data_IF_251838038638
#
_entry.id   IF_251838038638
#
_cell.length_a   1.000
_cell.length_b   1.000
_cell.length_c   1.000
_cell.angle_alpha   90.00
_cell.angle_beta   90.00
_cell.angle_gamma   90.00
#
_symmetry.space_group_name_H-M   'P 1'
#
loop_
_entity.id
_entity.type
_entity.pdbx_description
1 polymer ?
#
# COMPACT_ATOMS: atom_id res chain seq x y z
N UNK A 1 -4.51 7.24 41.94
CA UNK A 1 -3.60 8.44 41.73
C UNK A 1 -3.55 8.95 40.39
N UNK A 2 -4.17 10.00 39.95
CA UNK A 2 -3.86 11.04 38.96
C UNK A 2 -2.42 11.09 38.51
N UNK A 3 -2.11 10.77 37.65
CA UNK A 3 -0.75 10.90 37.39
C UNK A 3 -0.18 11.96 36.51
N UNK A 4 0.17 12.93 37.43
CA UNK A 4 0.39 14.68 36.77
C UNK A 4 1.22 14.29 35.48
N UNK A 5 1.13 14.05 34.38
CA UNK A 5 1.28 13.92 32.96
C UNK A 5 1.74 15.62 32.62
N UNK A 6 3.23 15.24 33.01
CA UNK A 6 3.24 16.88 32.08
C UNK A 6 2.87 17.66 31.44
N UNK A 7 2.22 18.51 31.01
CA UNK A 7 1.50 19.51 29.93
C UNK A 7 2.02 19.35 28.90
N UNK A 8 3.53 19.13 28.65
CA UNK A 8 4.18 18.70 27.34
C UNK A 8 3.77 17.64 26.92
N UNK A 9 4.14 16.34 27.93
CA UNK A 9 3.71 15.16 26.88
C UNK A 9 2.08 15.12 26.81
N UNK A 10 1.24 16.39 27.54
CA UNK A 10 0.38 16.15 26.69
C UNK A 10 0.06 16.90 25.50
N UNK A 11 0.43 17.52 25.14
CA UNK A 11 0.69 18.56 23.47
C UNK A 11 1.01 17.35 22.77
N UNK A 12 2.00 16.96 22.73
CA UNK A 12 2.83 16.11 22.07
C UNK A 12 2.08 14.71 21.60
N UNK A 13 1.69 14.07 22.67
CA UNK A 13 0.06 13.03 22.75
C UNK A 13 -0.85 13.55 21.78
N UNK A 14 -1.31 14.52 21.88
CA UNK A 14 -2.90 15.09 21.39
C UNK A 14 -2.56 15.85 20.05
N UNK A 15 -0.81 15.88 19.94
CA UNK A 15 -0.46 16.44 18.46
C UNK A 15 -0.44 15.60 17.08
N UNK A 16 0.00 14.06 17.75
CA UNK A 16 0.46 13.00 17.19
C UNK A 16 -0.69 12.07 17.04
N UNK A 17 -1.94 12.48 17.90
CA UNK A 17 -3.35 11.81 17.50
C UNK A 17 -4.26 12.59 16.48
N UNK A 18 -4.02 13.51 16.93
CA UNK A 18 -4.58 14.50 15.35
C UNK A 18 -4.26 14.38 14.06
N UNK A 19 -2.96 14.41 14.37
CA UNK A 19 -2.14 14.00 12.59
C UNK A 19 -2.56 13.10 11.79
N UNK A 20 -2.51 11.72 12.94
CA UNK A 20 -3.28 10.05 12.68
C UNK A 20 -4.49 10.51 12.36
N UNK A 21 -5.51 11.25 13.11
CA UNK A 21 -6.69 11.57 12.58
C UNK A 21 -6.89 11.81 11.20
N UNK A 22 -6.26 13.10 11.56
CA UNK A 22 -6.10 13.94 9.87
C UNK A 22 -5.55 13.07 8.41
N UNK A 23 -4.57 12.63 8.91
CA UNK A 23 -4.20 11.55 7.53
C UNK A 23 -5.45 10.43 7.35
N UNK A 24 -5.77 9.67 8.46
CA UNK A 24 -6.76 9.07 7.91
C UNK A 24 -8.33 9.49 7.22
N UNK A 25 -8.75 10.80 7.60
CA UNK A 25 -9.48 11.21 6.54
C UNK A 25 -9.08 12.11 5.10
N UNK A 26 -8.16 12.50 5.24
CA UNK A 26 -8.02 12.88 4.29
C UNK A 26 -6.73 12.64 3.05
N UNK A 27 -5.75 11.60 3.22
CA UNK A 27 -5.30 10.58 2.65
C UNK A 27 -5.96 10.20 1.48
N UNK A 28 -7.38 9.81 1.46
CA UNK A 28 -8.16 8.94 0.38
C UNK A 28 -8.17 10.03 -0.72
N UNK A 29 -8.53 11.30 -0.01
CA UNK A 29 -8.96 12.26 -0.93
C UNK A 29 -7.44 13.13 -1.91
N UNK A 30 -6.12 12.58 -1.17
CA UNK A 30 -5.08 13.40 -2.46
C UNK A 30 -3.55 12.71 -1.00
N UNK A 31 -2.75 13.12 -2.04
CA UNK A 31 -1.57 13.24 -1.27
C UNK A 31 -1.39 14.54 -0.40
N UNK A 32 -1.59 15.75 -0.96
CA UNK A 32 -1.10 16.88 -0.54
C UNK A 32 -1.33 16.72 0.85
N UNK A 33 -2.65 17.01 1.30
CA UNK A 33 -3.78 17.16 2.28
C UNK A 33 -2.86 15.71 3.28
N UNK A 34 -2.30 14.16 2.50
CA UNK A 34 -2.06 13.67 3.42
C UNK A 34 -0.34 13.66 4.11
N UNK A 35 0.62 14.49 3.21
CA UNK A 35 1.25 15.54 3.22
C UNK A 35 1.01 16.66 4.32
N UNK A 36 0.21 17.35 4.36
CA UNK A 36 -0.32 18.47 5.49
C UNK A 36 0.13 17.92 7.06
N UNK A 37 -1.12 16.15 6.66
CA UNK A 37 -0.73 15.53 8.14
C UNK A 37 0.22 15.03 9.03
N UNK A 38 1.24 14.68 7.44
CA UNK A 38 2.66 14.57 7.56
C UNK A 38 3.54 15.56 8.63
N UNK A 39 3.54 16.31 7.84
CA UNK A 39 4.33 17.18 8.46
C UNK A 39 3.94 18.14 9.85
N UNK A 40 2.13 17.93 10.12
CA UNK A 40 1.79 18.09 11.50
C UNK A 40 1.78 17.45 12.41
N UNK A 41 1.95 15.79 12.33
CA UNK A 41 2.93 14.72 13.15
C UNK A 41 3.92 15.32 13.11
N UNK A 42 5.35 15.76 12.66
CA UNK A 42 6.57 15.39 12.32
C UNK A 42 6.73 16.43 13.67
N UNK A 43 6.11 17.97 13.82
CA UNK A 43 6.06 18.64 14.67
C UNK A 43 5.76 18.53 15.76
N UNK A 44 5.31 17.36 16.24
CA UNK A 44 5.05 16.34 17.40
C UNK A 44 5.56 15.53 17.66
N UNK A 45 6.77 14.44 16.54
CA UNK A 45 7.73 13.74 16.98
C UNK A 45 9.11 13.95 17.72
N UNK A 46 8.74 13.32 19.05
CA UNK A 46 10.09 13.75 20.24
C UNK A 46 11.11 13.14 19.81
N UNK A 47 12.15 13.93 19.30
CA UNK A 47 13.52 14.13 18.46
C UNK A 47 14.36 12.82 19.55
N UNK A 48 13.60 12.60 21.11
CA UNK A 48 14.47 11.19 22.06
C UNK A 48 13.50 10.39 21.82
N UNK A 49 12.69 10.22 21.49
CA UNK A 49 11.45 9.04 21.28
C UNK A 49 11.25 7.92 20.70
N UNK A 50 12.52 7.29 20.43
CA UNK A 50 12.92 6.15 19.33
C UNK A 50 14.00 5.37 20.37
N UNK A 51 13.46 4.67 21.31
CA UNK A 51 13.93 3.31 22.35
C UNK A 51 13.67 1.82 21.14
N UNK A 52 15.14 1.54 20.79
CA UNK A 52 14.40 0.43 20.69
C UNK A 52 14.71 -1.35 21.24
N UNK A 53 14.17 -0.53 22.51
CA UNK A 53 14.21 -1.44 24.07
C UNK A 53 12.66 -2.58 23.57
N UNK A 54 11.73 -1.63 23.20
CA UNK A 54 10.31 -1.93 23.11
C UNK A 54 10.11 -2.25 22.15
N UNK A 55 10.99 -3.11 20.78
CA UNK A 55 10.58 -2.61 19.55
C UNK A 55 10.57 -4.34 18.88
N UNK A 56 9.82 -4.39 18.49
CA UNK A 56 9.44 -6.25 17.90
C UNK A 56 11.19 -6.52 16.99
N UNK A 57 11.68 -7.72 16.93
CA UNK A 57 12.69 -7.84 16.19
C UNK A 57 12.01 -7.94 14.63
N UNK A 58 11.11 -8.06 13.89
CA UNK A 58 10.82 -7.32 12.38
C UNK A 58 10.73 -5.91 12.28
N UNK A 59 10.37 -4.92 14.15
CA UNK A 59 10.15 -3.68 13.50
C UNK A 59 11.92 -3.25 13.25
N UNK A 60 12.34 -3.48 13.90
CA UNK A 60 14.31 -3.37 14.05
C UNK A 60 14.72 -3.28 12.99
N UNK A 61 15.17 -4.70 11.83
CA UNK A 61 15.19 -5.27 10.91
C UNK A 61 14.39 -4.24 9.87
N UNK A 62 12.82 -3.74 9.72
CA UNK A 62 12.57 -3.06 8.80
C UNK A 62 12.89 -1.35 9.11
N UNK A 63 13.22 -1.08 10.02
CA UNK A 63 14.28 0.11 10.44
C UNK A 63 15.56 -0.10 9.86
N UNK A 64 16.52 -0.70 9.89
CA UNK A 64 17.57 -1.20 9.51
C UNK A 64 17.55 -1.29 7.66
N UNK A 65 16.49 -1.83 7.24
CA UNK A 65 16.35 -1.86 5.64
C UNK A 65 15.71 -0.98 5.41
N UNK A 66 14.93 0.17 6.17
CA UNK A 66 14.74 1.18 5.15
C UNK A 66 15.95 2.14 5.76
N UNK A 67 17.21 1.92 6.83
CA UNK A 67 17.84 2.53 6.86
C UNK A 67 19.50 2.53 5.83
N UNK A 68 19.28 1.36 5.66
CA UNK A 68 20.66 0.53 4.25
C UNK A 68 19.79 1.17 3.50
N UNK A 69 18.93 1.05 2.48
CA UNK A 69 18.10 1.70 1.74
C UNK A 69 18.15 3.21 1.41
N UNK A 70 18.24 3.95 2.26
CA UNK A 70 18.70 5.23 2.14
C UNK A 70 19.64 5.70 2.09
N UNK A 71 20.77 4.83 2.48
CA UNK A 71 22.40 5.33 2.60
C UNK A 71 23.29 4.60 1.02
N UNK A 72 22.58 3.65 1.15
CA UNK A 72 22.47 3.15 -0.29
C UNK A 72 22.05 3.95 -1.39
N UNK A 73 20.75 4.63 -1.19
CA UNK A 73 19.75 5.44 -2.39
C UNK A 73 21.18 6.76 -2.42
N UNK A 74 22.12 7.18 -1.37
CA UNK A 74 22.36 8.59 -1.36
C UNK A 74 23.59 8.27 -1.65
N UNK A 75 24.40 7.36 -1.66
CA UNK A 75 25.48 6.93 -2.43
C UNK A 75 25.73 6.88 -3.80
N UNK A 76 24.30 5.77 -4.36
CA UNK A 76 24.26 6.13 -5.43
C UNK A 76 23.96 7.05 -6.60
N UNK A 77 23.22 7.86 -5.37
CA UNK A 77 23.03 8.98 -6.36
C UNK A 77 24.19 10.40 -6.12
N UNK A 78 24.83 10.05 -5.49
CA UNK A 78 26.71 11.16 -5.61
C UNK A 78 27.46 10.11 -6.61
N UNK A 79 27.28 8.89 -6.57
CA UNK A 79 28.70 8.39 -7.27
C UNK A 79 27.96 7.81 -8.56
N UNK A 80 26.80 7.43 -8.66
CA UNK A 80 26.45 6.67 -9.83
C UNK A 80 25.70 6.74 -10.89
N UNK A 81 24.76 7.87 -10.19
CA UNK A 81 23.84 8.54 -11.03
C UNK A 81 24.35 9.70 -12.29
N UNK A 82 23.32 9.24 -13.26
CA UNK A 82 23.67 10.40 -14.51
C UNK A 82 23.34 11.87 -13.58
N UNK A 83 22.16 12.13 -13.00
CA UNK A 83 21.88 13.52 -12.56
C UNK A 83 21.76 13.29 -11.31
N UNK A 84 22.63 13.47 -10.17
CA UNK A 84 22.82 13.54 -8.88
C UNK A 84 21.72 14.22 -7.95
N UNK A 85 21.24 15.27 -8.71
CA UNK A 85 19.85 16.45 -7.84
C UNK A 85 19.01 15.63 -8.62
N UNK A 86 18.61 14.79 -9.26
CA UNK A 86 17.23 14.28 -9.67
C UNK A 86 17.36 12.95 -8.95
N UNK A 87 18.45 12.32 -8.56
CA UNK A 87 18.54 10.62 -7.39
C UNK A 87 18.18 11.82 -6.72
N UNK A 88 18.86 12.36 -5.86
CA UNK A 88 18.35 13.03 -4.35
C UNK A 88 17.07 13.35 -4.06
N UNK A 89 16.81 13.95 -5.34
CA UNK A 89 15.17 14.26 -5.22
C UNK A 89 14.08 12.83 -5.26
N UNK A 90 14.81 11.84 -5.66
CA UNK A 90 13.73 10.53 -5.86
C UNK A 90 14.32 9.65 -4.46
N UNK A 91 15.56 9.88 -3.95
CA UNK A 91 15.75 9.45 -2.45
C UNK A 91 14.67 9.58 -1.62
N UNK A 92 14.85 11.53 -1.43
CA UNK A 92 13.77 11.82 -0.42
C UNK A 92 12.33 11.74 -0.33
N UNK A 93 12.14 11.32 -2.35
CA UNK A 93 10.71 11.07 -2.05
C UNK A 93 9.85 10.24 -1.80
N UNK A 94 11.31 8.30 -1.55
CA UNK A 94 10.98 8.00 -1.30
C UNK A 94 10.73 7.63 0.23
N UNK A 95 11.63 8.25 0.85
CA UNK A 95 11.62 8.33 2.23
C UNK A 95 10.33 9.19 2.79
N UNK A 96 10.07 10.45 2.19
CA UNK A 96 9.01 11.27 2.95
C UNK A 96 7.36 10.25 2.63
N UNK A 97 7.49 9.73 1.63
CA UNK A 97 5.99 8.57 1.11
C UNK A 97 6.18 7.51 2.24
N UNK A 98 7.64 6.63 2.59
CA UNK A 98 7.45 5.73 3.43
C UNK A 98 8.13 5.78 4.72
N UNK A 99 9.10 6.67 5.61
CA UNK A 99 9.28 6.92 6.81
C UNK A 99 8.35 7.24 7.64
N UNK A 100 7.91 8.92 7.57
CA UNK A 100 7.33 9.78 7.75
C UNK A 100 5.81 9.21 8.48
N UNK A 101 5.47 8.52 7.48
CA UNK A 101 3.64 7.80 7.83
C UNK A 101 4.00 6.65 8.37
N UNK A 102 4.98 5.94 8.10
CA UNK A 102 5.30 4.74 9.44
C UNK A 102 5.33 5.12 10.76
N UNK A 103 6.22 6.49 10.54
CA UNK A 103 6.42 6.78 12.62
C UNK A 103 5.02 7.28 12.41
N UNK A 104 4.35 7.76 12.23
CA UNK A 104 2.99 8.62 12.60
C UNK A 104 2.09 7.30 13.08
N UNK A 105 2.08 6.17 12.16
CA UNK A 105 1.29 5.17 12.58
C UNK A 105 1.85 4.50 13.52
N UNK A 106 3.13 4.33 13.87
CA UNK A 106 4.26 3.90 14.89
C UNK A 106 3.38 4.45 16.52
N UNK A 107 3.36 5.63 16.28
CA UNK A 107 2.81 6.72 17.54
C UNK A 107 1.35 6.56 17.83
N UNK A 108 0.74 6.20 17.08
CA UNK A 108 -0.80 6.04 17.24
C UNK A 108 -1.12 4.54 17.86
N UNK A 109 -1.80 5.83 19.52
CA UNK A 109 -2.06 5.33 20.45
C UNK A 109 -3.29 4.33 20.46
N UNK A 110 -3.22 3.23 20.93
CA UNK A 110 -4.47 2.03 21.00
C UNK A 110 -5.97 2.45 21.26
N UNK A 111 -5.94 3.10 21.60
CA UNK A 111 -7.28 3.89 21.97
C UNK A 111 -8.18 4.59 20.91
N UNK A 112 -7.22 5.24 19.81
CA UNK A 112 -7.52 5.90 18.91
C UNK A 112 -7.50 4.59 17.51
N UNK A 113 -6.80 3.66 17.31
CA UNK A 113 -6.28 3.01 16.23
C UNK A 113 -8.01 2.36 15.35
N UNK A 114 -8.70 1.89 15.94
CA UNK A 114 -10.34 1.61 15.88
C UNK A 114 -10.51 2.91 15.28
N UNK A 115 -10.47 4.51 15.66
CA UNK A 115 -11.23 5.16 14.75
C UNK A 115 -10.63 5.85 13.63
N UNK A 116 -9.15 5.83 13.98
CA UNK A 116 -8.80 5.80 12.45
C UNK A 116 -8.73 5.29 11.44
N UNK A 117 -8.98 3.61 11.66
CA UNK A 117 -9.25 2.64 10.70
C UNK A 117 -10.74 3.34 9.99
N UNK A 118 -11.57 3.40 10.78
CA UNK A 118 -12.97 3.83 10.74
C UNK A 118 -13.32 4.99 9.68
N UNK A 119 -12.56 5.96 10.28
CA UNK A 119 -12.34 7.14 9.74
C UNK A 119 -11.57 7.11 8.18
N UNK A 120 -10.79 6.19 7.97
CA UNK A 120 -10.10 6.01 6.68
C UNK A 120 -10.71 5.07 6.05
N UNK A 121 -11.93 4.34 6.31
CA UNK A 121 -12.73 3.25 5.40
C UNK A 121 -13.80 4.41 4.78
N UNK A 122 -14.17 5.07 5.85
CA UNK A 122 -15.62 5.58 5.61
C UNK A 122 -15.29 7.05 4.68
N UNK A 123 -13.81 7.53 4.60
CA UNK A 123 -13.25 8.62 3.36
C UNK A 123 -12.89 7.85 2.17
N UNK A 124 -12.53 6.59 2.32
CA UNK A 124 -12.48 5.50 1.50
C UNK A 124 -13.70 5.10 0.16
N UNK A 125 -15.07 5.04 0.80
CA UNK A 125 -15.83 5.36 0.69
C UNK A 125 -16.80 6.31 0.13
N UNK A 126 -16.68 7.54 0.83
CA UNK A 126 -16.89 8.78 0.05
C UNK A 126 -16.52 9.14 -1.24
N UNK A 127 -14.96 8.97 -1.51
CA UNK A 127 -13.99 9.34 -2.52
C UNK A 127 -14.37 7.96 -3.68
N UNK A 128 -14.97 6.99 -3.44
CA UNK A 128 -15.59 5.82 -4.09
C UNK A 128 -16.95 6.36 -4.77
N UNK A 129 -18.09 6.51 -3.69
CA UNK A 129 -19.42 6.83 -4.14
C UNK A 129 -18.70 8.05 -5.32
N UNK A 130 -17.91 9.11 -4.63
CA UNK A 130 -18.08 10.23 -5.89
C UNK A 130 -17.27 10.18 -6.87
N UNK A 131 -16.25 9.21 -6.92
CA UNK A 131 -15.77 8.55 -8.49
C UNK A 131 -16.88 7.80 -9.03
N UNK A 132 -18.00 7.27 -8.54
CA UNK A 132 -18.99 6.28 -9.14
C UNK A 132 -20.53 7.32 -9.58
N UNK A 133 -20.40 8.62 -8.90
CA UNK A 133 -21.33 9.41 -9.31
C UNK A 133 -20.68 9.84 -10.90
N UNK A 134 -19.04 10.59 -10.94
CA UNK A 134 -18.63 10.66 -11.81
C UNK A 134 -18.27 10.09 -13.09
N UNK A 135 -18.12 8.53 -12.68
CA UNK A 135 -18.71 7.69 -13.86
C UNK A 135 -19.81 7.52 -14.22
N UNK A 136 -20.88 7.71 -13.86
CA UNK A 136 -22.24 7.81 -13.95
C UNK A 136 -22.46 9.01 -14.62
N UNK A 137 -21.43 10.49 -14.97
CA UNK A 137 -21.84 11.53 -15.89
C UNK A 137 -23.18 12.44 -14.86
N UNK A 138 -23.09 12.38 -13.64
CA UNK A 138 -23.65 13.13 -13.38
C UNK A 138 -23.11 14.36 -12.45
N UNK A 139 -21.64 14.46 -12.00
CA UNK A 139 -20.62 15.08 -11.62
C UNK A 139 -19.33 14.73 -13.06
N UNK A 140 -18.97 16.49 -13.86
CA UNK A 140 -18.01 16.31 -14.77
C UNK A 140 -16.63 16.57 -14.13
N UNK A 141 -15.73 15.47 -13.45
CA UNK A 141 -14.68 15.81 -12.28
C UNK A 141 -13.72 14.28 -13.04
N UNK A 142 -12.97 15.29 -14.35
CA UNK A 142 -12.24 14.26 -14.89
C UNK A 142 -11.19 13.46 -13.80
N UNK A 143 -10.88 13.98 -12.95
CA UNK A 143 -10.21 13.29 -11.48
C UNK A 143 -10.72 12.46 -10.87
N UNK A 144 -11.83 12.44 -10.70
CA UNK A 144 -12.99 11.16 -10.07
C UNK A 144 -12.96 10.40 -10.96
N UNK A 145 -13.64 10.34 -12.76
CA UNK A 145 -13.25 9.53 -13.49
C UNK A 145 -13.21 9.92 -14.66
N UNK A 146 -12.62 9.11 -15.48
CA UNK A 146 -12.28 9.48 -17.11
C UNK A 146 -12.20 8.33 -17.87
N UNK A 147 -12.59 8.25 -19.10
CA UNK A 147 -12.05 7.28 -19.95
C UNK A 147 -13.24 5.68 -19.71
N UNK A 148 -13.95 6.53 -18.98
CA UNK A 148 -15.16 5.21 -17.83
C UNK A 148 -14.25 4.17 -17.50
N UNK A 149 -13.62 5.36 -16.21
CA UNK A 149 -13.10 4.27 -15.54
C UNK A 149 -12.66 5.26 -14.02
N UNK A 150 -13.21 4.38 -12.83
CA UNK A 150 -13.08 5.25 -11.95
C UNK A 150 -11.81 5.56 -11.20
N UNK A 151 -11.04 6.61 -10.53
CA UNK A 151 -9.87 6.97 -10.42
C UNK A 151 -9.81 8.05 -9.05
N UNK A 152 -11.00 8.09 -8.45
CA UNK A 152 -10.78 8.90 -6.96
C UNK A 152 -9.58 9.66 -6.50
N UNK A 153 -9.43 10.87 -7.56
CA UNK A 153 -8.41 12.03 -7.71
C UNK A 153 -7.09 11.03 -7.95
N UNK A 154 -6.56 9.72 -7.81
CA UNK A 154 -5.44 9.39 -8.28
C UNK A 154 -5.56 8.91 -9.53
N UNK A 155 -4.99 8.36 -9.90
CA UNK A 155 -5.00 7.15 -11.25
C UNK A 155 -5.79 5.69 -11.17
N UNK A 156 -6.22 5.55 -11.76
CA UNK A 156 -7.39 3.78 -11.56
C UNK A 156 -6.69 2.53 -11.07
N UNK A 157 -5.34 2.70 -11.03
CA UNK A 157 -4.53 1.63 -10.59
C UNK A 157 -4.21 1.53 -9.17
N UNK A 158 -3.80 2.87 -8.59
CA UNK A 158 -3.22 3.63 -8.04
C UNK A 158 -4.66 3.34 -6.14
N UNK A 159 -6.21 3.51 -7.33
CA UNK A 159 -6.97 4.13 -6.17
C UNK A 159 -7.85 2.69 -6.56
N UNK A 160 -7.67 1.53 -7.45
CA UNK A 160 -8.11 0.22 -7.37
C UNK A 160 -7.30 -0.22 -6.29
N UNK A 161 -5.51 -0.47 -6.00
CA UNK A 161 -5.42 -1.08 -5.02
C UNK A 161 -5.50 -0.12 -3.85
N UNK A 162 -5.87 0.99 -3.00
CA UNK A 162 -6.03 1.66 -2.11
C UNK A 162 -7.73 0.70 -1.83
N UNK A 163 -8.48 0.72 -3.05
CA UNK A 163 -10.24 -0.10 -2.41
C UNK A 163 -9.61 -1.68 -2.20
N UNK A 164 -8.57 -1.92 -2.55
CA UNK A 164 -8.18 -3.29 -2.50
C UNK A 164 -7.47 -3.80 -0.90
N UNK A 165 -6.76 -2.52 -0.56
CA UNK A 165 -6.19 -2.54 0.88
C UNK A 165 -7.31 -2.42 1.84
N UNK A 166 -8.65 -1.16 1.55
CA UNK A 166 -9.81 -1.05 2.15
C UNK A 166 -10.67 -2.70 2.11
N UNK A 167 -10.89 -3.15 1.49
CA UNK A 167 -11.73 -4.59 0.91
C UNK A 167 -11.13 -5.62 2.07
N UNK A 168 -9.43 -5.71 2.46
CA UNK A 168 -9.05 -6.56 3.13
C UNK A 168 -9.27 -6.16 4.59
N UNK A 169 -9.42 -5.25 5.16
CA UNK A 169 -9.42 -4.52 5.99
C UNK A 169 -11.01 -4.70 6.56
N UNK A 170 -12.33 -4.29 5.57
CA UNK A 170 -13.15 -4.54 5.82
C UNK A 170 -13.86 -6.31 6.32
N UNK A 171 -13.11 -7.36 5.12
CA UNK A 171 -13.11 -8.24 5.05
C UNK A 171 -12.54 -9.25 6.64
N UNK A 172 -11.35 -8.67 6.87
CA UNK A 172 -11.09 -8.81 8.84
C UNK A 172 -12.39 -8.33 9.61
N UNK A 173 -12.93 -7.47 9.53
CA UNK A 173 -13.66 -6.74 10.33
C UNK A 173 -15.24 -7.83 10.44
N UNK A 174 -15.04 -8.11 8.82
CA UNK A 174 -16.63 -8.75 8.42
C UNK A 174 -16.38 -10.14 9.18
N UNK A 175 -14.80 -11.13 9.31
CA UNK A 175 -14.63 -12.42 10.06
C UNK A 175 -14.36 -12.24 11.43
N UNK A 176 -14.92 -11.08 12.21
CA UNK A 176 -14.96 -10.67 13.62
C UNK A 176 -16.22 -9.67 14.24
N UNK A 177 -17.02 -9.47 14.03
CA UNK A 177 -18.05 -9.19 13.87
C UNK A 177 -18.82 -8.85 15.53
N UNK A 178 -18.77 -7.80 16.32
CA UNK A 178 -19.71 -7.90 17.43
C UNK A 178 -21.07 -7.95 17.76
N UNK A 179 -21.40 -7.45 16.55
CA UNK A 179 -23.08 -7.54 16.54
C UNK A 179 -23.34 -8.46 15.52
N UNK A 180 -23.73 -9.89 15.67
CA UNK A 180 -23.10 -10.80 14.10
C UNK A 180 -24.52 -10.52 12.82
N UNK A 181 -25.47 -9.99 13.06
CA UNK A 181 -26.63 -9.44 12.39
C UNK A 181 -26.49 -8.39 11.67
N UNK A 182 -26.53 -7.17 12.34
CA UNK A 182 -25.93 -5.94 11.27
C UNK A 182 -25.18 -5.60 11.28
N UNK A 183 -23.99 -5.83 11.77
CA UNK A 183 -22.75 -5.69 11.27
C UNK A 183 -22.21 -6.44 10.56
N UNK A 184 -22.81 -7.74 10.07
CA UNK A 184 -22.22 -8.30 9.35
C UNK A 184 -23.20 -8.41 7.81
N UNK A 185 -24.02 -7.71 7.73
CA UNK A 185 -25.13 -7.31 6.54
C UNK A 185 -24.65 -5.78 6.27
N UNK A 186 -23.92 -4.83 7.28
CA UNK A 186 -23.54 -3.78 6.67
C UNK A 186 -21.58 -3.46 6.49
N UNK A 187 -21.20 -4.73 6.67
CA UNK A 187 -19.55 -4.81 6.16
C UNK A 187 -19.74 -5.99 5.15
N UNK A 188 -20.91 -6.89 4.81
CA UNK A 188 -20.54 -7.46 3.91
C UNK A 188 -21.32 -6.74 2.68
N UNK A 189 -22.32 -5.82 2.77
CA UNK A 189 -22.87 -4.78 1.84
C UNK A 189 -21.97 -4.03 1.56
N UNK A 190 -20.67 -2.93 2.35
CA UNK A 190 -20.09 -2.37 2.05
C UNK A 190 -18.01 -3.11 1.45
N UNK A 191 -17.92 -4.64 1.41
CA UNK A 191 -17.32 -5.55 0.86
C UNK A 191 -17.88 -5.68 -0.73
N UNK A 192 -19.11 -5.45 -0.84
CA UNK A 192 -20.11 -5.58 -1.96
C UNK A 192 -19.46 -4.36 -2.41
N UNK A 193 -19.67 -3.37 -2.25
CA UNK A 193 -19.66 -1.95 -3.02
C UNK A 193 -18.42 -1.86 -3.32
N UNK A 194 -17.16 -2.03 -2.17
CA UNK A 194 -15.81 -1.88 -2.24
C UNK A 194 -15.24 -2.70 -3.86
N UNK A 195 -15.82 -4.51 -4.01
CA UNK A 195 -15.17 -5.36 -4.73
C UNK A 195 -15.93 -4.24 -6.21
N UNK A 196 -17.09 -4.40 -5.91
CA UNK A 196 -17.32 -3.85 -7.67
C UNK A 196 -16.82 -2.68 -7.76
N UNK A 197 -16.59 -1.46 -7.26
CA UNK A 197 -15.85 -0.45 -7.52
C UNK A 197 -13.91 -0.93 -8.04
N UNK A 198 -13.39 -2.14 -7.47
CA UNK A 198 -12.08 -2.56 -7.63
C UNK A 198 -12.34 -2.76 -9.66
N UNK A 199 -13.55 -3.43 -9.71
CA UNK A 199 -13.79 -4.01 -10.91
C UNK A 199 -13.86 -2.65 -11.85
N UNK A 200 -15.07 -1.50 -11.37
CA UNK A 200 -14.82 -0.30 -12.35
C UNK A 200 -13.70 0.60 -12.40
N UNK A 201 -12.44 -0.07 -11.70
CA UNK A 201 -11.37 0.95 -12.12
C UNK A 201 -10.82 0.70 -13.40
N UNK A 202 -11.21 -0.57 -14.05
CA UNK A 202 -10.51 -1.11 -15.43
C UNK A 202 -9.30 -1.44 -15.49
N UNK A 203 -8.52 -1.55 -14.18
CA UNK A 203 -6.90 -2.08 -13.77
C UNK A 203 -6.79 -3.61 -13.68
N UNK A 204 -6.27 -4.10 -14.69
CA UNK A 204 -6.37 -5.81 -15.00
C UNK A 204 -5.27 -6.39 -13.93
N UNK A 205 -4.07 -5.14 -13.54
CA UNK A 205 -3.02 -5.78 -12.69
C UNK A 205 -4.37 -5.59 -11.10
N UNK A 206 -4.42 -4.70 -10.87
CA UNK A 206 -5.31 -4.57 -9.38
C UNK A 206 -6.48 -5.86 -9.41
N UNK A 207 -7.43 -6.22 -10.78
CA UNK A 207 -7.88 -7.64 -10.42
C UNK A 207 -7.40 -8.74 -10.20
N UNK A 208 -6.02 -9.14 -11.31
CA UNK A 208 -4.91 -9.86 -10.78
C UNK A 208 -4.75 -10.30 -9.87
N UNK A 209 -4.11 -9.30 -8.87
CA UNK A 209 -3.98 -8.68 -7.33
C UNK A 209 -4.94 -8.89 -6.41
N UNK A 210 -6.39 -8.57 -6.69
CA UNK A 210 -7.28 -9.32 -5.66
C UNK A 210 -8.09 -10.66 -5.92
N UNK A 211 -8.03 -10.94 -7.11
CA UNK A 211 -8.10 -12.68 -7.02
C UNK A 211 -7.15 -13.31 -6.41
N UNK A 212 -5.86 -13.00 -6.13
CA UNK A 212 -5.14 -14.21 -5.34
C UNK A 212 -5.02 -13.54 -4.18
N UNK A 213 -5.03 -12.27 -3.90
CA UNK A 213 -5.09 -12.02 -1.94
C UNK A 213 -6.06 -12.09 -1.78
N UNK A 214 -7.48 -12.27 -2.15
CA UNK A 214 -8.68 -12.38 -1.92
C UNK A 214 -8.89 -14.05 -1.34
N UNK A 215 -8.52 -15.01 -2.37
CA UNK A 215 -8.50 -16.19 -2.52
C UNK A 215 -7.60 -16.88 -1.59
N UNK A 216 -6.33 -16.26 -1.06
CA UNK A 216 -5.50 -16.73 0.12
C UNK A 216 -6.14 -16.23 0.90
N UNK A 217 -6.95 -15.20 1.28
CA UNK A 217 -7.62 -14.51 2.57
C UNK A 217 -8.85 -15.47 2.73
N UNK A 218 -9.34 -16.32 2.09
CA UNK A 218 -10.72 -16.80 1.71
C UNK A 218 -10.06 -18.40 1.98
N UNK A 219 -8.68 -18.66 1.76
CA UNK A 219 -8.17 -20.04 2.04
C UNK A 219 -7.92 -20.05 3.31
N UNK A 220 -6.88 -18.97 3.78
CA UNK A 220 -6.67 -18.72 5.03
C UNK A 220 -7.68 -19.18 6.39
N UNK A 221 -8.94 -18.01 5.80
CA UNK A 221 -10.14 -18.06 6.60
C UNK A 221 -10.97 -19.71 6.55
N UNK A 222 -10.59 -20.47 5.75
CA UNK A 222 -11.82 -21.64 5.79
C UNK A 222 -10.84 -22.40 6.57
N UNK A 223 -9.11 -22.75 6.80
CA UNK A 223 -8.37 -23.47 7.67
C UNK A 223 -8.37 -22.75 9.07
N UNK A 224 -8.75 -22.09 9.15
CA UNK A 224 -9.00 -21.26 10.44
C UNK A 224 -9.98 -21.44 10.94
N UNK A 225 -11.04 -21.99 10.64
CA UNK A 225 -12.07 -22.60 10.85
C UNK A 225 -12.92 -21.89 10.62
N UNK A 226 -13.47 -20.64 10.09
CA UNK A 226 -14.46 -19.76 9.78
C UNK A 226 -15.15 -19.98 9.06
N UNK A 227 -15.81 -20.89 8.40
CA UNK A 227 -16.70 -21.36 7.68
C UNK A 227 -18.30 -20.92 7.12
N UNK A 228 -18.71 -20.10 8.51
CA UNK A 228 -20.27 -19.95 8.14
C UNK A 228 -20.03 -18.33 7.92
N UNK A 229 -18.83 -18.01 8.13
CA UNK A 229 -18.76 -16.48 7.44
C UNK A 229 -17.97 -16.12 5.86
N UNK A 230 -17.51 -17.34 5.49
CA UNK A 230 -16.68 -17.83 4.47
C UNK A 230 -18.10 -17.87 3.18
N UNK A 231 -18.87 -18.52 3.50
CA UNK A 231 -20.20 -18.97 2.82
C UNK A 231 -21.11 -17.54 2.63
N UNK A 232 -20.83 -16.97 3.84
CA UNK A 232 -21.47 -15.03 3.51
C UNK A 232 -20.51 -14.60 2.44
N UNK A 233 -19.03 -14.85 3.02
CA UNK A 233 -18.16 -13.77 2.14
C UNK A 233 -18.44 -14.29 0.36
N UNK A 234 -18.92 -15.43 0.34
CA UNK A 234 -18.96 -15.90 -1.29
C UNK A 234 -19.93 -15.71 -1.85
N UNK A 235 -21.31 -15.69 -1.23
CA UNK A 235 -22.27 -14.74 -1.73
C UNK A 235 -22.14 -13.39 -2.08
N UNK A 236 -21.18 -12.74 -0.99
CA UNK A 236 -20.46 -11.00 -1.41
C UNK A 236 -19.82 -11.18 -2.63
N UNK A 237 -19.00 -11.66 -2.75
CA UNK A 237 -18.28 -12.34 -4.18
C UNK A 237 -19.18 -12.58 -5.08
N UNK A 238 -20.12 -13.02 -5.10
CA UNK A 238 -21.28 -13.74 -5.99
C UNK A 238 -22.12 -12.30 -6.38
N UNK A 239 -22.73 -11.62 -5.46
CA UNK A 239 -23.52 -10.61 -5.54
C UNK A 239 -22.64 -9.87 -6.14
N UNK A 240 -21.55 -9.46 -6.30
CA UNK A 240 -20.43 -8.43 -6.65
C UNK A 240 -20.22 -8.18 -7.65
N UNK A 241 -19.97 -9.81 -8.15
CA UNK A 241 -19.85 -10.60 -9.74
C UNK A 241 -21.47 -10.48 -10.24
N UNK A 242 -22.65 -10.77 -10.06
CA UNK A 242 -23.61 -10.71 -10.51
C UNK A 242 -23.91 -8.71 -11.08
N UNK A 243 -23.60 -8.09 -10.25
CA UNK A 243 -23.43 -6.47 -10.27
C UNK A 243 -22.90 -6.08 -11.35
N UNK A 244 -21.66 -6.66 -11.57
CA UNK A 244 -20.92 -6.62 -12.33
C UNK A 244 -21.14 -6.61 -13.92
N UNK A 245 -21.53 -7.81 -13.69
CA UNK A 245 -21.61 -8.61 -15.01
C UNK A 245 -23.04 -7.65 -15.66
N UNK A 246 -24.33 -7.18 -14.57
CA UNK A 246 -25.15 -7.00 -14.94
C UNK A 246 -25.15 -5.00 -15.44
N UNK A 247 -23.78 -4.31 -14.53
CA UNK A 247 -24.02 -2.75 -14.98
C UNK A 247 -22.53 -2.57 -16.05
N UNK A 248 -22.01 -4.04 -16.58
CA UNK A 248 -20.82 -3.31 -17.63
C UNK A 248 -20.69 -3.70 -19.06
N UNK A 249 -21.64 -4.05 -19.79
CA UNK A 249 -21.86 -5.24 -20.96
C UNK A 249 -20.35 -4.31 -22.31
N UNK A 250 -20.12 -3.17 -21.95
CA UNK A 250 -19.41 -2.83 -23.23
C UNK A 250 -17.61 -2.51 -22.66
N UNK A 251 -17.66 -1.37 -21.98
CA UNK A 251 -16.31 -1.18 -21.14
C UNK A 251 -15.63 -2.14 -20.83
N UNK A 252 -16.24 -2.96 -20.09
CA UNK A 252 -15.12 -4.19 -19.29
C UNK A 252 -15.18 -5.09 -20.31
N UNK A 253 -15.93 -5.15 -21.42
CA UNK A 253 -16.54 -6.28 -22.12
C UNK A 253 -14.93 -5.65 -23.32
N UNK A 254 -15.16 -4.77 -23.31
CA UNK A 254 -13.81 -4.13 -24.37
C UNK A 254 -12.58 -4.25 -23.40
N UNK A 255 -12.86 -4.36 -22.21
CA UNK A 255 -11.29 -4.33 -21.37
C UNK A 255 -10.85 -5.69 -21.26
N UNK A 256 -11.72 -6.29 -21.45
CA UNK A 256 -11.53 -8.50 -21.37
C UNK A 256 -11.19 -8.65 -22.78
N UNK A 257 -11.77 -7.99 -23.67
CA UNK A 257 -11.59 -8.59 -24.82
C UNK A 257 -9.41 -8.15 -25.89
N UNK A 258 -9.48 -7.20 -25.09
CA UNK A 258 -8.56 -6.54 -25.52
C UNK A 258 -7.00 -7.05 -24.67
N UNK A 259 -6.77 -8.26 -24.12
CA UNK A 259 -6.00 -9.32 -23.63
C UNK A 259 -5.21 -9.92 -24.73
N UNK A 260 -5.00 -9.72 -25.80
CA UNK A 260 -4.26 -9.65 -26.86
C UNK A 260 -2.82 -9.72 -26.24
N UNK A 261 -1.77 -10.60 -26.95
CA UNK A 261 -0.34 -9.80 -26.99
C UNK A 261 0.46 -8.82 -27.53
N UNK A 262 -0.76 -8.52 -28.78
CA UNK A 262 -0.77 -7.32 -29.18
C UNK A 262 -1.96 -5.73 -28.71
N UNK A 263 -1.80 -5.93 -27.56
CA UNK A 263 -2.50 -4.71 -26.80
C UNK A 263 -1.08 -3.85 -26.48
N UNK A 264 -1.34 -2.46 -26.85
CA UNK A 264 -0.09 -1.62 -26.56
C UNK A 264 0.34 -1.54 -25.19
N UNK A 265 -0.30 -1.80 -23.72
CA UNK A 265 -0.12 -1.99 -22.44
C UNK A 265 0.64 -2.71 -22.56
N UNK A 266 0.40 -4.05 -22.81
CA UNK A 266 0.88 -5.63 -22.43
C UNK A 266 2.62 -5.35 -23.39
N UNK A 267 2.66 -4.66 -24.32
CA UNK A 267 3.63 -4.64 -25.17
C UNK A 267 4.70 -3.71 -24.48
N UNK A 268 4.18 -2.44 -24.05
CA UNK A 268 5.10 -1.59 -23.33
C UNK A 268 5.53 -2.07 -22.28
N UNK A 269 4.47 -2.64 -21.29
CA UNK A 269 4.98 -3.49 -20.13
C UNK A 269 6.30 -4.52 -20.44
N UNK A 270 5.88 -5.25 -21.34
CA UNK A 270 7.16 -6.41 -22.02
C UNK A 270 8.16 -5.34 -22.02
N UNK A 271 8.08 -4.77 -22.99
CA UNK A 271 9.62 -4.10 -23.09
C UNK A 271 10.40 -3.20 -21.98
N UNK A 272 9.49 -2.53 -21.13
CA UNK A 272 10.14 -1.73 -19.56
C UNK A 272 10.46 -2.75 -19.25
N UNK A 273 10.33 -4.45 -19.12
CA UNK A 273 10.73 -5.30 -18.22
C UNK A 273 12.15 -5.99 -18.60
N UNK A 274 11.86 -5.50 -20.62
CA UNK A 274 13.38 -6.19 -20.91
C UNK A 274 14.60 -5.13 -20.59
N UNK A 275 14.31 -4.12 -20.91
CA UNK A 275 15.19 -3.11 -20.42
C UNK A 275 15.33 -3.04 -18.81
N UNK A 276 14.85 -3.20 -18.09
CA UNK A 276 14.80 -3.63 -16.88
C UNK A 276 16.02 -4.36 -16.56
N UNK A 277 16.15 -5.64 -17.13
CA UNK A 277 17.15 -6.92 -17.51
C UNK A 277 18.08 -6.41 -17.43
N UNK A 278 18.20 -5.77 -18.83
CA UNK A 278 19.64 -5.50 -19.35
C UNK A 278 20.01 -4.14 -18.67
N UNK A 279 19.48 -3.65 -18.28
CA UNK A 279 19.88 -2.21 -16.93
C UNK A 279 20.66 -3.69 -15.53
N UNK A 280 20.03 -4.30 -15.56
CA UNK A 280 20.28 -5.25 -13.96
C UNK A 280 21.40 -6.34 -14.67
N UNK A 281 21.26 -6.61 -15.59
CA UNK A 281 22.68 -7.48 -16.30
C UNK A 281 23.73 -6.94 -16.46
N UNK A 282 24.02 -5.36 -16.93
CA UNK A 282 25.22 -4.39 -16.93
C UNK A 282 25.46 -4.08 -15.60
N UNK A 283 24.29 -3.61 -14.99
CA UNK A 283 24.77 -3.24 -13.41
C UNK A 283 24.46 -4.08 -12.38
N UNK A 284 24.35 -5.04 -11.90
CA UNK A 284 23.78 -6.15 -11.22
C UNK A 284 23.81 -5.39 -9.29
N UNK A 285 25.15 -4.93 -9.22
CA UNK A 285 25.51 -4.21 -7.86
C UNK A 285 24.74 -2.40 -7.66
N UNK A 286 24.82 -1.75 -8.60
CA UNK A 286 24.58 -0.61 -8.41
C UNK A 286 22.90 -0.05 -8.84
N UNK A 287 22.73 -0.83 -10.18
CA UNK A 287 22.14 -0.33 -10.84
C UNK A 287 22.66 0.66 -11.64
N UNK A 288 21.25 1.72 -12.33
CA UNK A 288 21.81 3.12 -12.96
C UNK A 288 21.47 4.38 -12.00
N UNK A 289 21.27 3.95 -10.61
CA UNK A 289 21.15 5.35 -9.71
C UNK A 289 19.37 5.34 -9.51
N UNK A 290 19.29 5.93 -8.53
CA UNK A 290 17.62 6.11 -8.26
C UNK A 290 17.39 7.45 -9.46
N UNK A 291 16.51 6.98 -9.68
CA UNK A 291 15.44 8.09 -10.83
C UNK A 291 16.21 8.31 -11.74
N UNK A 292 17.27 7.40 -12.43
CA UNK A 292 17.95 7.59 -13.49
C UNK A 292 16.99 6.63 -14.14
N UNK A 293 16.62 6.51 -14.70
CA UNK A 293 15.35 5.16 -15.39
C UNK A 293 15.37 6.44 -17.05
N UNK A 294 14.89 7.95 -16.60
CA UNK A 294 14.50 8.66 -17.99
C UNK A 294 16.04 8.77 -18.21
N UNK A 295 17.04 8.93 -17.87
CA UNK A 295 18.50 9.53 -18.13
C UNK A 295 19.57 8.29 -18.86
N UNK A 296 18.72 7.26 -19.58
CA UNK A 296 19.54 6.19 -19.24
C UNK A 296 19.45 5.92 -20.73
N UNK A 297 20.06 7.09 -21.96
CA UNK A 297 20.03 6.84 -23.16
C UNK A 297 20.44 6.04 -23.80
N UNK A 298 21.18 5.29 -22.95
CA UNK A 298 22.16 4.15 -24.16
C UNK A 298 20.42 2.94 -24.36
N UNK A 299 20.40 2.50 -23.05
CA UNK A 299 19.07 1.50 -23.37
C UNK A 299 17.72 1.87 -24.07
N UNK A 300 17.23 3.48 -24.18
CA UNK A 300 16.51 3.97 -25.41
C UNK A 300 17.04 3.51 -26.72
N UNK A 301 18.36 4.34 -26.84
CA UNK A 301 18.92 3.65 -28.10
C UNK A 301 18.88 2.31 -28.60
N UNK A 302 19.29 1.35 -27.73
CA UNK A 302 18.98 -0.05 -27.65
C UNK A 302 17.88 -0.43 -27.91
N UNK A 303 16.66 -0.10 -27.26
CA UNK A 303 15.14 -0.31 -27.39
C UNK A 303 14.88 -0.12 -28.87
N UNK A 304 14.99 1.45 -29.46
CA UNK A 304 14.95 1.73 -31.11
C UNK A 304 15.39 0.92 -31.68
N UNK A 305 16.81 0.25 -31.61
CA UNK A 305 17.49 -0.80 -32.48
C UNK A 305 16.95 -2.03 -32.96
N UNK A 306 16.48 -2.74 -31.37
CA UNK A 306 15.57 -3.55 -31.45
C UNK A 306 14.48 -3.80 -31.65
N UNK A 307 13.70 -2.42 -32.62
CA UNK A 307 12.78 -2.14 -32.84
C UNK A 307 11.42 -2.72 -31.28
N UNK A 308 11.72 -2.01 -30.49
CA UNK A 308 11.19 -2.59 -29.09
C UNK A 308 10.29 -1.21 -28.45
N UNK A 309 9.13 -0.86 -28.95
CA UNK A 309 8.63 0.14 -28.91
C UNK A 309 8.15 0.24 -26.90
N UNK A 310 8.09 1.52 -26.30
CA UNK A 310 7.81 2.17 -25.33
C UNK A 310 6.95 3.28 -25.19
N UNK A 311 5.87 3.01 -24.17
CA UNK A 311 4.91 3.83 -24.03
C UNK A 311 5.50 5.01 -24.08
N UNK A 312 6.52 5.81 -23.62
CA UNK A 312 7.16 7.03 -23.08
C UNK A 312 8.68 7.28 -24.01
N UNK A 313 8.99 7.67 -24.66
CA UNK A 313 10.28 7.73 -24.86
C UNK A 313 11.45 8.33 -24.19
N UNK A 314 12.89 8.70 -24.39
CA UNK A 314 13.55 8.86 -23.54
C UNK A 314 13.36 10.36 -22.79
N UNK A 315 13.63 10.60 -21.54
CA UNK A 315 13.05 12.01 -20.82
C UNK A 315 11.77 11.81 -20.44
N UNK A 316 10.65 11.03 -21.25
CA UNK A 316 9.47 11.33 -20.96
C UNK A 316 9.14 9.82 -20.10
N UNK A 317 9.27 8.69 -20.31
CA UNK A 317 9.69 7.30 -19.08
C UNK A 317 9.74 8.17 -17.85
N UNK A 318 8.86 7.78 -16.95
CA UNK A 318 8.91 7.94 -15.31
C UNK A 318 9.53 6.36 -15.30
N UNK A 319 8.40 5.16 -15.05
CA UNK A 319 9.00 4.20 -14.49
C UNK A 319 8.73 2.94 -15.30
N UNK A 320 9.35 1.96 -14.35
CA UNK A 320 9.24 0.58 -15.33
C UNK A 320 8.20 -0.11 -14.80
N UNK A 321 7.19 -0.14 -14.78
CA UNK A 321 5.68 -0.84 -14.73
C UNK A 321 5.99 -1.93 -13.63
N UNK A 322 6.80 -2.36 -13.00
CA UNK A 322 7.09 -3.10 -11.96
C UNK A 322 7.96 -3.05 -11.04
N UNK A 323 7.47 -2.59 -9.44
CA UNK A 323 8.81 -2.01 -8.37
C UNK A 323 9.98 -2.60 -8.51
N UNK A 324 9.55 -4.13 -8.20
CA UNK A 324 10.55 -5.15 -8.35
C UNK A 324 12.05 -4.70 -9.42
N UNK A 325 11.51 -4.47 -10.40
CA UNK A 325 12.39 -4.45 -11.85
C UNK A 325 12.97 -2.95 -11.19
N UNK A 326 12.17 -2.49 -11.25
CA UNK A 326 12.44 -0.84 -11.41
C UNK A 326 13.43 -0.29 -10.40
N UNK A 327 13.19 -0.95 -8.90
CA UNK A 327 14.52 -0.78 -7.67
C UNK A 327 15.67 -1.26 -8.63
N UNK A 328 15.32 -2.74 -9.29
CA UNK A 328 16.28 -3.51 -9.63
C UNK A 328 17.66 -2.58 -10.51
N UNK A 329 16.52 -2.55 -11.16
CA UNK A 329 17.45 -1.34 -12.32
C UNK A 329 17.90 -0.20 -11.31
N UNK A 330 17.79 0.54 -10.98
CA UNK A 330 18.26 1.86 -9.69
C UNK A 330 18.87 1.66 -8.87
N UNK A 331 19.00 0.76 -7.96
CA UNK A 331 19.68 0.25 -6.84
C UNK A 331 20.32 -1.04 -6.90
N UNK A 332 19.87 -2.10 -7.89
CA UNK A 332 20.74 -3.15 -8.12
C UNK A 332 20.09 -4.43 -7.57
N UNK A 333 20.69 -5.25 -7.23
CA UNK A 333 19.61 -6.52 -6.52
C UNK A 333 20.29 -6.05 -5.01
N UNK A 334 21.28 -5.71 -4.39
CA UNK A 334 21.05 -5.22 -3.40
C UNK A 334 19.69 -4.47 -2.84
N UNK A 335 19.52 -3.49 -3.72
CA UNK A 335 18.25 -2.32 -3.07
C UNK A 335 17.08 -3.86 -3.25
N UNK A 336 16.58 -4.30 -4.47
CA UNK A 336 15.70 -5.16 -4.41
C UNK A 336 15.79 -5.97 -3.24
N UNK A 337 16.58 -6.31 -3.09
CA UNK A 337 17.02 -7.37 -1.36
C UNK A 337 16.14 -6.80 -0.41
N UNK A 338 16.57 -5.21 -0.37
CA UNK A 338 15.98 -4.26 0.80
C UNK A 338 14.70 -4.25 0.29
N UNK A 339 13.98 -3.72 -0.52
CA UNK A 339 12.20 -4.01 -1.01
C UNK A 339 11.49 -5.53 -0.74
N UNK A 340 12.28 -6.25 -1.05
CA UNK A 340 11.58 -7.13 -0.39
C UNK A 340 11.91 -7.85 1.06
N UNK A 341 12.74 -7.57 1.57
CA UNK A 341 13.02 -7.66 2.96
C UNK A 341 12.07 -6.43 4.00
N UNK A 342 11.71 -5.31 3.55
CA UNK A 342 10.85 -4.46 3.76
C UNK A 342 9.11 -4.78 3.86
N UNK A 343 8.73 -5.64 2.37
CA UNK A 343 7.49 -6.02 2.67
C UNK A 343 7.46 -7.50 3.18
N UNK A 344 8.45 -8.71 3.48
CA UNK A 344 8.88 -9.37 4.74
C UNK A 344 8.57 -8.75 6.27
N UNK A 345 9.38 -7.38 6.28
CA UNK A 345 9.05 -7.46 8.02
C UNK A 345 7.44 -6.97 7.99
N UNK A 346 6.47 -6.47 7.03
CA UNK A 346 4.93 -5.86 6.88
C UNK A 346 4.55 -7.56 7.60
N UNK A 347 4.91 -8.04 6.89
CA UNK A 347 4.04 -9.58 7.08
C UNK A 347 4.47 -10.17 8.21
N UNK A 348 5.57 -10.24 8.84
CA UNK A 348 6.19 -10.91 10.09
C UNK A 348 5.45 -9.99 11.21
N UNK A 349 5.27 -9.17 10.92
CA UNK A 349 5.13 -8.06 12.29
C UNK A 349 3.01 -7.96 12.15
N UNK A 350 2.82 -8.44 10.86
CA UNK A 350 1.68 -8.77 10.29
C UNK A 350 0.88 -9.83 11.63
N UNK A 351 1.55 -10.88 11.08
CA UNK A 351 1.53 -12.36 12.24
C UNK A 351 1.55 -12.43 13.34
N UNK A 352 2.69 -11.40 13.81
CA UNK A 352 2.49 -11.23 14.98
C UNK A 352 1.48 -10.64 15.92
N UNK A 353 1.02 -9.65 15.15
CA UNK A 353 -0.15 -8.95 15.52
C UNK A 353 -1.36 -9.71 15.52
N UNK A 354 -1.43 -10.78 14.51
CA UNK A 354 -2.58 -11.34 14.34
C UNK A 354 -2.87 -12.45 15.32
N UNK A 355 -2.03 -12.72 16.05
CA UNK A 355 -1.53 -13.63 17.65
C UNK A 355 -2.28 -12.53 18.46
N UNK A 356 -2.72 -11.73 18.67
CA UNK A 356 -3.40 -10.37 19.73
C UNK A 356 -4.46 -11.36 20.62
N UNK A 357 -4.46 -11.13 21.77
CA UNK A 357 -5.79 -11.36 22.35
C UNK A 357 -6.84 -10.52 22.64
N UNK A 358 -6.85 -9.24 22.14
CA UNK A 358 -7.17 -8.71 21.45
C UNK A 358 -8.10 -8.49 20.49
N UNK A 359 -9.17 -8.61 20.01
CA UNK A 359 -10.22 -8.92 19.42
C UNK A 359 -10.00 -8.00 17.79
N UNK A 360 -9.32 -6.35 18.30
CA UNK A 360 -9.71 -5.08 17.19
C UNK A 360 -7.87 -5.41 16.55
N UNK A 361 -6.83 -5.22 17.42
CA UNK A 361 -5.61 -5.60 16.91
C UNK A 361 -5.61 -7.22 16.03
N UNK A 362 -5.82 -8.02 16.62
CA UNK A 362 -5.97 -9.41 15.93
C UNK A 362 -6.36 -9.28 14.22
N UNK A 363 -7.87 -8.74 14.10
CA UNK A 363 -8.53 -7.82 13.20
C UNK A 363 -7.63 -7.21 11.70
N UNK A 364 -7.43 -6.12 12.91
CA UNK A 364 -6.45 -5.11 11.94
C UNK A 364 -5.15 -5.36 10.98
N UNK A 365 -4.66 -6.36 12.23
CA UNK A 365 -3.08 -7.03 11.67
C UNK A 365 -3.80 -8.32 10.44
N UNK A 366 -4.87 -9.06 10.60
CA UNK A 366 -5.03 -9.60 9.43
C UNK A 366 -5.58 -9.12 8.32
N UNK A 367 -6.13 -8.04 8.21
CA UNK A 367 -6.59 -7.36 7.32
C UNK A 367 -5.49 -6.39 6.39
N UNK A 368 -4.00 -6.02 7.52
CA UNK A 368 -3.00 -5.65 6.94
C UNK A 368 -2.47 -6.68 5.87
N UNK A 369 -1.99 -7.58 6.89
CA UNK A 369 -1.43 -9.04 6.19
C UNK A 369 -1.84 -8.94 4.52
N UNK A 370 -3.12 -9.24 4.20
CA UNK A 370 -3.48 -9.97 3.08
C UNK A 370 -3.33 -8.33 2.31
N UNK A 371 -3.58 -6.98 3.27
CA UNK A 371 -3.38 -5.78 1.83
C UNK A 371 -2.00 -5.93 1.44
N UNK A 372 -0.91 -6.47 2.12
CA UNK A 372 0.47 -6.06 1.78
C UNK A 372 0.68 -7.26 0.97
N UNK A 373 0.02 -8.27 0.95
CA UNK A 373 0.29 -9.11 -0.31
C UNK A 373 -0.15 -8.83 -1.19
N UNK A 374 -1.22 -8.27 -1.27
CA UNK A 374 -2.24 -7.35 -2.64
C UNK A 374 -1.21 -6.96 -3.10
N UNK A 375 -0.63 -5.39 -2.43
CA UNK A 375 0.52 -4.53 -2.78
C UNK A 375 1.10 -5.32 -3.59
N UNK A 376 2.04 -6.65 -2.53
CA UNK A 376 3.20 -6.78 -3.21
C UNK A 376 2.98 -7.41 -4.30
N UNK A 377 1.35 -8.23 -5.06
CA UNK A 377 1.46 -8.86 -5.79
C UNK A 377 1.32 -7.28 -7.04
N UNK A 378 0.79 -6.49 -6.66
CA UNK A 378 0.46 -5.54 -7.34
C UNK A 378 1.68 -4.61 -8.31
N UNK A 379 2.80 -4.85 -7.33
CA UNK A 379 3.92 -4.40 -7.71
C UNK A 379 4.59 -4.92 -8.42
N UNK A 380 4.12 -6.30 -8.57
CA UNK A 380 4.79 -6.94 -9.99
C UNK A 380 4.50 -6.35 -11.66
N UNK A 381 3.17 -5.46 -11.61
CA UNK A 381 2.50 -4.85 -12.88
C UNK A 381 2.40 -3.65 -12.30
N UNK A 382 2.63 -2.84 -11.52
CA UNK A 382 3.31 -1.45 -11.69
C UNK A 382 4.38 -1.18 -10.43
N UNK A 383 4.38 0.27 -10.32
CA UNK A 383 5.11 1.03 -9.46
C UNK A 383 4.55 1.61 -8.21
N UNK A 384 3.89 0.83 -7.63
CA UNK A 384 2.74 1.38 -6.49
C UNK A 384 3.32 2.26 -5.34
N UNK A 385 4.29 1.35 -4.62
CA UNK A 385 5.21 2.35 -3.39
C UNK A 385 6.07 3.10 -4.15
N UNK A 386 6.32 3.82 -5.19
CA UNK A 386 7.03 4.54 -5.96
C UNK A 386 6.28 5.93 -5.48
N UNK A 387 4.95 5.82 -5.78
CA UNK A 387 3.89 7.36 -5.43
C UNK A 387 4.02 7.33 -4.35
N UNK A 388 3.48 9.03 -3.99
CA UNK A 388 2.68 9.11 -2.64
C UNK A 388 1.74 8.23 -1.97
N UNK A 389 0.37 7.86 -2.85
CA UNK A 389 -0.61 7.99 -2.21
C UNK A 389 -0.65 5.97 -1.78
N UNK A 390 -0.74 5.22 -2.23
CA UNK A 390 -0.62 3.75 -2.01
C UNK A 390 0.74 3.69 -1.07
N UNK A 391 1.92 4.28 -0.98
CA UNK A 391 2.84 4.03 0.05
C UNK A 391 2.56 4.86 1.09
N UNK A 392 2.21 6.28 1.24
CA UNK A 392 1.80 7.20 2.98
C UNK A 392 0.82 5.79 3.58
N UNK A 393 0.13 5.49 2.80
CA UNK A 393 -1.22 4.54 3.61
C UNK A 393 -0.93 3.24 4.12
N UNK A 394 -0.26 2.71 3.02
CA UNK A 394 0.66 1.15 3.57
C UNK A 394 1.19 1.22 5.03
N UNK A 395 2.13 2.47 4.55
CA UNK A 395 3.45 2.51 5.54
C UNK A 395 3.08 2.91 7.00
N UNK A 396 2.00 3.83 6.71
CA UNK A 396 0.67 4.40 8.29
C UNK A 396 0.35 3.11 8.67
N UNK A 397 -0.44 2.49 7.84
CA UNK A 397 -0.65 1.30 8.72
C UNK A 397 0.23 -0.04 8.95
N UNK A 398 1.43 -0.21 8.34
CA UNK A 398 2.64 -0.97 8.53
C UNK A 398 2.80 -0.22 10.64
N UNK A 399 2.93 0.78 10.66
CA UNK A 399 3.68 1.96 11.78
C UNK A 399 2.88 1.06 13.03
N UNK A 400 1.14 1.44 12.19
CA UNK A 400 0.16 0.86 13.81
C UNK A 400 0.56 -0.47 13.90
N UNK A 401 0.67 -1.46 12.70
CA UNK A 401 0.88 -2.92 12.70
C UNK A 401 2.06 -2.94 13.96
N UNK A 402 3.10 -2.68 13.61
CA UNK A 402 4.45 -2.15 14.41
C UNK A 402 4.49 -1.86 15.66
N UNK A 403 3.37 -0.81 15.78
CA UNK A 403 2.94 -0.72 17.62
C UNK A 403 2.38 -2.33 18.22
N UNK A 404 1.46 -2.58 17.45
CA UNK A 404 0.26 -4.17 17.83
C UNK A 404 1.18 -4.99 18.14
N UNK A 405 2.24 -5.35 17.26
CA UNK A 405 3.16 -6.27 17.19
C UNK A 405 4.55 -6.05 18.36
N UNK A 406 4.79 -5.10 18.94
CA UNK A 406 5.80 -4.48 19.95
C UNK A 406 5.26 -5.00 20.92
N UNK A 407 3.41 -4.69 21.03
CA UNK A 407 3.01 -5.20 22.52
C UNK A 407 2.60 -6.45 22.61
N UNK A 408 2.31 -7.25 21.76
CA UNK A 408 2.30 -8.87 22.01
C UNK A 408 3.42 -9.42 22.28
N UNK A 409 5.01 -8.72 21.83
CA UNK A 409 6.23 -9.37 21.92
C UNK A 409 6.41 -9.12 23.35
N UNK A 410 5.89 -8.37 24.04
CA UNK A 410 6.48 -7.80 25.82
C UNK A 410 5.22 -8.88 26.41
N UNK A 411 4.03 -9.08 26.09
CA UNK A 411 3.19 -9.92 27.01
C UNK A 411 3.81 -11.26 26.59
N UNK A 412 4.15 -11.57 25.71
CA UNK A 412 5.25 -13.19 26.20
C UNK A 412 6.37 -13.51 26.81
N UNK A 413 7.26 -12.00 27.02
CA UNK A 413 7.97 -11.90 27.89
C UNK A 413 7.87 -12.02 28.99
N UNK A 414 6.82 -11.54 29.47
CA UNK A 414 6.10 -11.15 30.90
C UNK A 414 5.94 -12.74 31.37
N UNK A 415 4.97 -13.12 30.70
CA UNK A 415 4.41 -14.42 30.68
C UNK A 415 5.36 -15.78 31.26
N UNK A 416 6.51 -15.64 30.35
CA UNK A 416 7.90 -16.57 30.33
C UNK A 416 8.46 -16.83 31.64
N UNK A 417 8.90 -15.85 32.04
CA UNK A 417 9.68 -15.11 33.33
C UNK A 417 8.59 -15.43 34.66
N UNK A 418 7.26 -15.27 34.50
CA UNK A 418 6.45 -15.43 35.70
C UNK A 418 6.09 -16.93 35.86
N UNK A 419 6.52 -18.09 35.02
CA UNK A 419 6.78 -19.62 34.77
C UNK A 419 7.92 -20.23 35.41
N UNK A 420 8.57 -19.32 35.81
CA UNK A 420 10.17 -19.81 35.83
C UNK A 420 10.00 -19.45 37.19
#
# INVERSE_FOLDING_TARGET
MAENIHPAKKIVSTGLALSALLFAAIAPWGHVGAYFAGFVGLLFLPFTSFSFNNSSCPQKLLMIFLGIFLICGLILSLFVAYNAKFALTTVFTYFAHWAIFFLIGLKAKPEHRKTILMIWLFSMLLVALMSLIALLGWIDVYRLSNEGLLKGFQSHIRFGTLLLIAFHFVFALFLNPKNILKQTIGLGLFATILLVMIVLTGSRGVWFAAAISIFGATLHAIFTNRKRKLAIALVVIAVALGVIVSLSANIIHERIRRTGTDDPSYVFRKNNATMALWIIEDRPLTGIGPGQVPYAKSYFDRMADENLELESGYLKKRHLHSMYLHVGAELGLPGLMLLIGVLICFIWMAIIGAKSQEAFPKTMSYGFLWATVAVAIGEMLDCLLRGPSVAMELFFFAGIIAGIAAENSDSHIGERNQSN
#
